data_IF_892126295842
#
_entry.id   IF_892126295842
#
_cell.length_a   1.000
_cell.length_b   1.000
_cell.length_c   1.000
_cell.angle_alpha   90.00
_cell.angle_beta   90.00
_cell.angle_gamma   90.00
#
_symmetry.space_group_name_H-M   'P 1'
#
loop_
_entity.id
_entity.type
_entity.pdbx_description
1 polymer ?
#
# COMPACT_ATOMS: atom_id res chain seq x y z
N UNK A 1 10.54 8.30 -3.60
CA UNK A 1 9.24 7.83 -3.52
C UNK A 1 8.46 8.11 -3.85
N UNK A 2 6.94 6.97 -4.25
CA UNK A 2 6.06 6.96 -5.00
C UNK A 2 4.81 7.20 -4.42
N UNK A 3 3.82 7.98 -4.22
CA UNK A 3 2.35 8.21 -3.89
C UNK A 3 1.36 7.32 -4.58
N UNK A 4 0.91 6.26 -3.52
CA UNK A 4 -0.77 5.52 -4.57
C UNK A 4 -1.79 5.43 -3.26
N UNK A 5 -2.89 4.91 -3.94
CA UNK A 5 -3.83 5.41 -2.79
C UNK A 5 -4.63 4.14 -3.34
N UNK A 6 -5.51 3.54 -2.59
CA UNK A 6 -6.05 2.31 -2.29
C UNK A 6 -7.93 2.86 -2.52
N UNK A 7 -8.50 1.80 -3.64
CA UNK A 7 -10.10 2.77 -3.08
C UNK A 7 -10.83 1.35 -2.84
N UNK A 8 -11.80 1.47 -2.17
CA UNK A 8 -12.59 0.35 -1.21
C UNK A 8 -13.30 0.66 -1.47
N UNK A 9 -14.61 0.58 -2.18
CA UNK A 9 -16.18 0.52 -2.78
C UNK A 9 -16.94 -0.41 -1.32
N UNK A 10 -17.41 0.60 -0.44
CA UNK A 10 -18.38 -0.49 0.30
C UNK A 10 -19.79 -0.58 -0.02
N UNK A 11 -20.65 -1.52 0.36
CA UNK A 11 -21.72 -1.96 0.23
C UNK A 11 -23.12 -1.28 0.09
N UNK A 12 -22.71 0.11 0.91
CA UNK A 12 -23.50 1.07 0.92
C UNK A 12 -23.16 2.06 -0.46
N UNK A 13 -22.59 2.21 -1.33
CA UNK A 13 -22.15 2.77 -2.32
C UNK A 13 -20.52 3.73 -1.69
N UNK A 14 -20.42 3.76 -0.57
CA UNK A 14 -19.53 5.03 0.12
C UNK A 14 -18.13 4.17 -0.50
N UNK A 15 -17.15 5.48 -0.68
CA UNK A 15 -15.75 4.97 -0.59
C UNK A 15 -14.96 5.31 0.27
N UNK A 16 -13.58 4.78 0.69
CA UNK A 16 -13.22 4.94 1.95
C UNK A 16 -11.48 4.71 0.83
N UNK A 17 -10.85 5.43 0.92
CA UNK A 17 -9.50 5.77 -0.05
C UNK A 17 -8.51 6.37 1.26
N UNK A 18 -7.21 5.09 1.15
CA UNK A 18 -6.00 5.02 1.48
C UNK A 18 -5.02 5.30 1.44
N UNK A 19 -3.91 6.13 1.48
CA UNK A 19 -3.01 6.69 1.01
C UNK A 19 -1.68 6.13 1.28
N UNK A 20 -1.08 5.88 0.42
CA UNK A 20 0.48 4.81 1.13
C UNK A 20 1.47 5.21 0.10
N UNK A 21 2.57 4.80 0.68
CA UNK A 21 3.93 5.08 -0.20
C UNK A 21 4.72 3.98 -0.67
N UNK A 22 5.01 3.74 -1.75
CA UNK A 22 6.39 2.87 -2.02
C UNK A 22 8.05 3.60 -1.43
N UNK A 23 8.76 3.15 -1.06
CA UNK A 23 10.62 3.11 -0.90
C UNK A 23 10.91 1.99 -1.92
N UNK A 24 12.23 2.76 -2.56
CA UNK A 24 13.04 1.52 -3.05
C UNK A 24 14.14 1.63 -2.18
N UNK A 25 14.61 0.67 -1.84
CA UNK A 25 16.09 0.41 -1.32
C UNK A 25 16.79 -0.24 -1.91
N UNK A 26 17.83 -0.80 -1.03
CA UNK A 26 18.82 -1.55 -1.97
C UNK A 26 18.29 -3.04 -1.79
N UNK A 27 17.93 -3.43 -0.59
CA UNK A 27 17.53 -4.60 -0.37
C UNK A 27 15.59 -4.94 -1.28
N UNK A 28 15.34 -4.19 -2.03
CA UNK A 28 13.88 -4.34 -2.57
C UNK A 28 13.11 -3.13 -1.97
N UNK A 29 11.79 -3.38 -2.33
CA UNK A 29 10.72 -2.14 -2.46
C UNK A 29 9.64 -2.20 -0.93
N UNK A 30 9.65 -1.41 -0.25
CA UNK A 30 8.72 -1.06 0.98
C UNK A 30 7.55 -0.28 0.62
N UNK A 31 6.50 -0.77 1.28
CA UNK A 31 5.25 0.59 1.31
C UNK A 31 5.35 1.24 2.58
N UNK A 32 4.79 2.29 3.24
CA UNK A 32 4.85 2.83 4.14
C UNK A 32 3.65 3.32 4.26
N UNK A 33 3.34 3.29 5.18
CA UNK A 33 1.98 3.69 6.29
C UNK A 33 2.40 4.00 7.17
N UNK A 34 1.40 4.92 7.78
CA UNK A 34 1.31 5.51 9.16
C UNK A 34 2.84 5.11 9.54
N UNK A 35 4.05 5.69 9.26
CA UNK A 35 5.49 5.77 9.60
C UNK A 35 6.05 4.33 10.08
N UNK A 36 5.24 3.64 9.38
CA UNK A 36 5.11 2.05 9.34
C UNK A 36 6.23 1.37 7.75
N UNK A 37 7.01 0.98 7.63
CA UNK A 37 8.01 0.41 6.53
C UNK A 37 7.33 -1.22 6.21
N UNK A 38 7.02 -1.57 5.40
CA UNK A 38 6.66 -3.39 5.42
C UNK A 38 7.59 -3.89 4.21
N UNK A 39 8.26 -4.88 4.33
CA UNK A 39 9.22 -4.90 3.40
C UNK A 39 10.44 -6.13 3.62
N UNK A 40 11.29 -6.60 3.21
CA UNK A 40 11.23 -6.14 1.19
C UNK A 40 10.39 -7.30 0.52
N UNK A 41 9.94 -6.22 -0.60
CA UNK A 41 9.28 -6.95 -1.30
C UNK A 41 10.01 -6.77 -2.79
N UNK A 42 9.80 -8.21 -3.59
CA UNK A 42 10.85 -8.02 -4.73
C UNK A 42 10.79 -7.26 -5.79
N UNK A 43 9.39 -6.56 -6.07
CA UNK A 43 9.15 -5.57 -7.03
C UNK A 43 8.09 -4.80 -6.72
N UNK A 44 7.71 -3.88 -7.41
CA UNK A 44 7.15 -2.51 -6.52
C UNK A 44 5.40 -3.12 -7.04
N UNK A 45 5.20 -3.77 -7.68
CA UNK A 45 3.73 -4.53 -8.34
C UNK A 45 3.56 -5.08 -6.79
N UNK A 46 4.67 -6.17 -5.95
CA UNK A 46 4.44 -7.23 -5.23
C UNK A 46 4.15 -6.11 -4.01
N UNK A 47 4.93 -5.58 -3.94
CA UNK A 47 4.59 -4.01 -2.73
C UNK A 47 3.52 -3.39 -2.45
N UNK A 48 2.66 -3.39 -4.09
CA UNK A 48 1.62 -2.95 -3.95
C UNK A 48 0.91 -3.25 -3.53
N UNK A 49 0.62 -4.65 -3.74
CA UNK A 49 -0.06 -5.98 -3.41
C UNK A 49 -0.54 -6.48 -2.37
N UNK A 50 0.94 -5.94 -1.48
CA UNK A 50 1.04 -6.09 -0.25
C UNK A 50 0.55 -5.10 0.75
N UNK A 51 0.72 -4.28 0.33
CA UNK A 51 -0.39 -2.89 0.97
C UNK A 51 -1.79 -2.53 0.71
N UNK A 52 -2.10 -3.21 -0.29
CA UNK A 52 -3.54 -3.59 -0.70
C UNK A 52 -4.03 -4.48 0.57
N UNK A 53 -3.39 -5.61 0.20
CA UNK A 53 -3.82 -6.79 1.06
C UNK A 53 -4.17 -6.28 2.78
N UNK A 54 -3.14 -5.75 3.28
CA UNK A 54 -2.82 -4.92 4.13
C UNK A 54 -3.43 -4.26 5.20
N UNK A 55 -4.07 -2.92 3.82
CA UNK A 55 -4.69 -1.88 4.20
C UNK A 55 -6.09 -1.62 3.73
N UNK A 56 -6.42 -3.13 3.16
CA UNK A 56 -7.88 -2.69 3.08
C UNK A 56 -8.63 -2.89 4.40
N UNK A 57 -9.72 -2.02 4.06
CA UNK A 57 -11.07 -2.17 5.39
C UNK A 57 -11.41 -3.15 5.56
N UNK A 58 -11.85 -3.30 6.82
CA UNK A 58 -12.39 -4.77 7.42
C UNK A 58 -13.72 -4.01 7.79
#
# INVERSE_FOLDING_TARGET
MKNFRIVEELDNGEEVITYFQIEEYEDGYYYVFNDNEVGPFPTLDDAVEGASADLVPV
#
